data_IF_522727009213
#
_entry.id   IF_522727009213
#
_cell.length_a   1.000
_cell.length_b   1.000
_cell.length_c   1.000
_cell.angle_alpha   90.00
_cell.angle_beta   90.00
_cell.angle_gamma   90.00
#
_symmetry.space_group_name_H-M   'P 1'
#
loop_
_entity.id
_entity.type
_entity.pdbx_description
1 polymer ?
#
# COMPACT_ATOMS: atom_id res chain seq x y z
N UNK A 1 -0.45 42.73 4.75
CA UNK A 1 -0.87 41.92 6.39
C UNK A 1 -1.22 40.53 5.36
N UNK A 2 -0.48 39.57 5.95
CA UNK A 2 -0.73 37.81 5.84
C UNK A 2 0.52 37.00 4.98
N UNK A 3 1.18 36.56 6.32
CA UNK A 3 1.44 35.58 6.99
C UNK A 3 1.54 35.40 8.02
N UNK A 4 1.43 34.39 9.04
CA UNK A 4 1.71 33.21 8.76
C UNK A 4 0.74 31.95 9.45
N UNK A 5 0.55 31.08 8.36
CA UNK A 5 -0.37 29.55 8.54
C UNK A 5 0.61 28.48 8.63
N UNK A 6 2.05 28.83 8.68
CA UNK A 6 2.67 27.58 8.44
C UNK A 6 3.00 26.86 9.57
N UNK A 7 3.53 26.99 10.93
CA UNK A 7 3.88 27.00 11.91
C UNK A 7 2.94 26.27 12.79
N UNK A 8 1.21 26.21 12.49
CA UNK A 8 0.74 25.38 13.24
C UNK A 8 0.32 23.92 12.47
N UNK A 9 0.91 23.84 11.31
CA UNK A 9 0.98 22.21 10.60
C UNK A 9 2.36 21.86 11.05
N UNK A 10 3.47 22.66 11.40
CA UNK A 10 4.46 21.88 11.43
C UNK A 10 4.49 21.29 13.20
N UNK A 11 3.97 22.02 14.35
CA UNK A 11 3.40 21.91 15.75
C UNK A 11 2.81 20.63 15.72
N UNK A 12 1.55 19.64 14.78
CA UNK A 12 0.85 19.00 14.56
C UNK A 12 1.90 17.78 13.87
N UNK A 13 2.32 17.87 12.86
CA UNK A 13 2.89 17.05 12.48
C UNK A 13 4.27 16.36 13.66
N UNK A 14 4.66 17.06 13.93
CA UNK A 14 5.80 15.99 15.14
C UNK A 14 4.87 15.83 16.06
N UNK A 15 4.04 16.07 16.34
CA UNK A 15 3.13 15.19 17.54
C UNK A 15 2.54 13.96 17.14
N UNK A 16 2.54 13.88 15.51
CA UNK A 16 1.95 12.52 14.54
C UNK A 16 2.99 11.56 14.47
N UNK A 17 4.22 12.37 14.05
CA UNK A 17 4.96 11.21 13.54
C UNK A 17 5.35 10.70 15.44
N UNK A 18 5.78 11.71 16.69
CA UNK A 18 6.11 10.90 17.55
C UNK A 18 4.91 10.46 18.38
N UNK A 19 3.41 10.13 18.09
CA UNK A 19 2.29 9.19 18.40
C UNK A 19 2.99 8.11 17.68
N UNK A 20 2.97 7.94 16.11
CA UNK A 20 3.53 6.98 15.31
C UNK A 20 3.97 5.90 15.79
N UNK A 21 5.30 6.34 16.42
CA UNK A 21 6.20 5.44 17.25
C UNK A 21 5.73 4.97 18.59
N UNK A 22 4.34 4.91 18.49
CA UNK A 22 3.86 3.91 19.91
C UNK A 22 3.52 2.92 19.85
N UNK A 23 3.45 1.57 20.21
CA UNK A 23 2.92 0.45 20.33
C UNK A 23 1.60 0.30 20.11
N UNK A 24 0.76 1.80 20.54
CA UNK A 24 -0.78 1.67 20.52
C UNK A 24 -1.30 2.01 19.04
N UNK A 25 -0.63 2.44 18.31
CA UNK A 25 -0.71 2.66 16.80
C UNK A 25 -0.46 1.52 15.93
N UNK A 26 0.28 1.15 16.38
CA UNK A 26 0.60 -0.72 15.53
C UNK A 26 -0.75 -1.01 15.93
N UNK A 27 -1.42 -1.46 17.49
CA UNK A 27 -1.98 -2.23 17.61
C UNK A 27 -3.32 -1.68 17.16
N UNK A 28 -3.50 -0.88 16.85
CA UNK A 28 -4.80 -0.35 16.10
C UNK A 28 -4.39 -0.60 14.30
N UNK A 29 -3.49 -0.36 14.18
CA UNK A 29 -3.56 -0.69 12.47
C UNK A 29 -4.14 -1.80 12.52
N UNK A 30 -3.68 -2.69 13.14
CA UNK A 30 -3.71 -4.42 12.99
C UNK A 30 -5.25 -4.63 13.20
N UNK A 31 -5.66 -4.09 13.83
CA UNK A 31 -7.45 -4.10 14.74
C UNK A 31 -8.38 -3.64 13.48
N UNK A 32 -8.17 -2.53 12.81
CA UNK A 32 -8.98 -1.80 11.64
C UNK A 32 -8.60 -2.65 10.26
N UNK A 33 -7.50 -2.83 9.88
CA UNK A 33 -7.31 -3.78 8.84
C UNK A 33 -7.80 -5.33 9.41
N UNK A 34 -7.87 -5.90 10.75
CA UNK A 34 -8.78 -6.76 10.60
C UNK A 34 -10.22 -7.20 10.66
N UNK A 35 -10.53 -5.74 10.66
CA UNK A 35 -12.33 -5.38 10.19
C UNK A 35 -12.52 -5.82 8.71
N UNK A 36 -11.03 -5.54 7.94
CA UNK A 36 -11.50 -5.78 6.64
C UNK A 36 -11.52 -7.50 6.05
N UNK A 37 -11.06 -8.35 7.14
CA UNK A 37 -11.39 -9.90 7.14
C UNK A 37 -12.62 -10.57 7.86
N UNK A 38 -13.13 -9.67 8.45
CA UNK A 38 -14.28 -10.08 9.12
C UNK A 38 -16.22 -10.37 8.14
N UNK A 39 -16.41 -11.33 8.77
CA UNK A 39 -17.62 -12.02 7.93
C UNK A 39 -18.65 -11.07 7.88
N UNK A 40 -18.67 -9.88 8.33
CA UNK A 40 -19.67 -8.94 8.12
C UNK A 40 -19.55 -7.82 6.93
N UNK A 41 -19.94 -7.54 6.14
CA UNK A 41 -19.97 -6.57 4.93
C UNK A 41 -19.75 -5.30 5.73
N UNK A 42 -20.73 -4.94 6.60
CA UNK A 42 -20.46 -3.60 7.09
C UNK A 42 -19.01 -3.20 7.87
N UNK A 43 -18.45 -4.38 8.57
CA UNK A 43 -17.19 -4.13 9.21
C UNK A 43 -16.39 -4.22 8.20
N UNK A 44 -16.40 -4.48 7.16
CA UNK A 44 -15.50 -4.46 5.94
C UNK A 44 -15.20 -2.90 5.34
N UNK A 45 -16.62 -2.76 5.24
CA UNK A 45 -16.91 -1.06 4.74
C UNK A 45 -16.08 -0.05 5.90
N UNK A 46 -16.57 -0.29 7.40
CA UNK A 46 -15.60 0.11 7.71
C UNK A 46 -14.04 0.31 8.31
N UNK A 47 -13.48 -0.82 8.04
CA UNK A 47 -12.03 -1.26 7.60
C UNK A 47 -11.59 -0.19 6.83
N UNK A 48 -12.19 -0.75 5.37
CA UNK A 48 -11.79 0.25 4.37
C UNK A 48 -11.71 1.66 4.42
N UNK A 49 -12.47 2.71 5.03
CA UNK A 49 -13.05 3.66 5.79
C UNK A 49 -11.79 3.94 6.47
N UNK A 50 -11.36 3.15 7.27
CA UNK A 50 -10.66 3.04 8.18
C UNK A 50 -8.73 3.33 7.83
N UNK A 51 -8.54 2.30 6.80
CA UNK A 51 -7.44 2.42 6.00
C UNK A 51 -7.23 4.19 5.08
N UNK A 52 -8.22 4.50 4.69
CA UNK A 52 -8.14 5.68 4.23
C UNK A 52 -8.05 6.74 4.96
N UNK A 53 -8.52 6.93 6.17
CA UNK A 53 -8.19 7.69 7.38
C UNK A 53 -6.92 7.43 7.54
N UNK A 54 -6.38 6.33 7.97
CA UNK A 54 -4.90 5.95 8.08
C UNK A 54 -4.10 6.69 7.14
N UNK A 55 -3.94 6.71 5.76
CA UNK A 55 -3.21 7.02 4.53
C UNK A 55 -3.61 8.49 4.65
N UNK A 56 -4.48 9.26 4.94
CA UNK A 56 -4.79 10.49 4.78
C UNK A 56 -4.11 10.98 6.20
N UNK A 57 -4.02 10.44 7.12
CA UNK A 57 -3.55 11.35 8.88
C UNK A 57 -2.31 10.76 9.12
N UNK A 58 -1.66 9.53 8.43
CA UNK A 58 -0.40 9.37 8.59
C UNK A 58 0.49 9.83 8.11
N UNK A 59 2.03 9.74 9.07
CA UNK A 59 2.86 10.23 7.97
C UNK A 59 3.78 9.40 6.82
N UNK A 60 3.79 9.65 5.78
CA UNK A 60 4.50 8.78 4.24
C UNK A 60 5.32 7.29 5.12
N UNK A 61 6.19 7.98 5.78
CA UNK A 61 7.21 6.89 6.20
C UNK A 61 6.69 5.51 6.75
N UNK A 62 5.52 5.74 7.93
CA UNK A 62 4.85 5.19 8.49
C UNK A 62 3.62 4.29 7.33
N UNK A 63 3.18 4.62 6.72
CA UNK A 63 1.93 4.38 5.38
C UNK A 63 2.88 3.08 4.26
N UNK A 64 4.11 3.62 4.42
CA UNK A 64 5.12 2.79 3.11
C UNK A 64 5.54 1.60 4.25
N UNK A 65 5.45 1.71 6.08
CA UNK A 65 6.05 0.23 6.47
C UNK A 65 4.99 -0.61 6.60
N UNK A 66 3.41 -0.23 6.62
CA UNK A 66 2.40 -0.84 6.68
C UNK A 66 1.55 -1.24 5.21
N UNK A 67 2.49 -0.77 4.26
CA UNK A 67 1.59 -0.62 2.68
C UNK A 67 1.34 -1.94 2.11
N UNK A 68 1.76 -2.93 2.35
CA UNK A 68 1.73 -4.46 2.18
C UNK A 68 0.23 -4.94 3.21
N UNK A 69 0.40 -4.40 4.27
CA UNK A 69 -0.65 -4.73 4.72
C UNK A 69 -1.69 -4.16 4.59
N UNK A 70 -1.98 -3.13 4.11
CA UNK A 70 -3.50 -2.17 3.34
C UNK A 70 -3.77 -2.76 2.11
N UNK A 71 -2.97 -3.06 1.73
CA UNK A 71 -2.89 -3.96 0.08
C UNK A 71 -3.55 -5.26 0.17
N UNK A 72 -3.27 -6.32 0.98
CA UNK A 72 -3.95 -7.39 1.03
C UNK A 72 -5.14 -7.30 1.71
N UNK A 73 -5.64 -6.54 2.83
CA UNK A 73 -6.84 -5.63 2.70
C UNK A 73 -8.02 -5.18 2.32
N UNK A 74 -7.12 -4.72 1.39
CA UNK A 74 -8.01 -3.72 0.41
C UNK A 74 -8.26 -5.06 -1.12
N UNK A 75 -7.24 -6.04 -0.84
CA UNK A 75 -7.64 -7.03 -2.07
C UNK A 75 -8.62 -7.86 -1.66
N UNK A 76 -8.76 -8.54 -0.32
CA UNK A 76 -9.28 -9.20 0.22
C UNK A 76 -10.97 -8.75 0.43
N UNK A 77 -11.13 -7.36 0.64
CA UNK A 77 -12.61 -7.15 0.65
C UNK A 77 -13.29 -6.99 -1.15
N UNK A 78 -11.91 -6.58 -1.98
CA UNK A 78 -12.40 -6.65 -3.84
C UNK A 78 -12.74 -8.38 -3.69
N UNK A 79 -12.12 -9.35 -3.06
CA UNK A 79 -12.28 -10.42 -3.16
C UNK A 79 -13.60 -11.31 -2.86
N UNK A 80 -13.87 -11.01 -1.71
CA UNK A 80 -14.61 -11.55 -0.85
C UNK A 80 -16.52 -11.02 -1.23
N UNK A 81 -16.53 -9.28 -1.55
CA UNK A 81 -17.68 -8.70 -1.71
C UNK A 81 -17.54 -8.62 -3.38
N UNK A 82 -17.09 -9.62 -4.63
CA UNK A 82 -17.27 -9.79 -5.28
C UNK A 82 -18.37 -10.25 -5.96
N UNK A 83 -19.06 -9.74 -6.59
CA UNK A 83 -20.87 -10.18 -7.17
C UNK A 83 -21.64 -9.66 -5.88
N UNK A 84 -21.68 -9.09 -5.10
CA UNK A 84 -22.86 -8.80 -3.97
C UNK A 84 -23.20 -7.36 -4.55
N UNK A 85 -24.54 -7.25 -3.90
CA UNK A 85 -25.68 -6.20 -4.74
C UNK A 85 -25.25 -4.47 -4.42
N UNK A 86 -24.47 -4.51 -3.61
CA UNK A 86 -23.66 -3.27 -3.32
C UNK A 86 -21.89 -3.04 -3.54
N UNK A 87 -21.69 -2.25 -4.38
CA UNK A 87 -20.69 -2.30 -5.24
C UNK A 87 -19.89 -1.43 -4.29
N UNK A 88 -20.60 -0.29 -3.26
CA UNK A 88 -19.87 0.68 -2.68
C UNK A 88 -19.03 0.51 -1.74
N UNK A 89 -18.73 -0.52 -1.48
CA UNK A 89 -17.35 -0.94 -0.42
C UNK A 89 -16.48 -1.21 -1.36
N UNK A 90 -16.70 -1.96 -2.56
CA UNK A 90 -15.41 -2.43 -3.65
C UNK A 90 -14.67 -1.18 -4.41
N UNK A 91 -16.09 -0.33 -5.03
CA UNK A 91 -15.51 0.73 -5.53
C UNK A 91 -14.41 2.11 -4.61
N UNK A 92 -14.89 1.67 -3.03
CA UNK A 92 -14.05 3.15 -2.16
C UNK A 92 -12.73 1.55 -2.02
N UNK A 93 -12.96 0.32 -2.15
CA UNK A 93 -11.45 -0.23 -1.94
C UNK A 93 -10.52 -0.17 -3.18
N UNK A 94 -10.89 -0.29 -4.78
CA UNK A 94 -10.72 0.28 -5.63
C UNK A 94 -9.50 1.38 -5.76
N UNK A 95 -10.42 2.87 -5.28
CA UNK A 95 -10.44 4.12 -5.37
C UNK A 95 -9.29 4.17 -4.20
N UNK A 96 -9.22 3.38 -2.82
CA UNK A 96 -7.97 3.53 -1.60
C UNK A 96 -7.16 2.60 -2.52
N UNK A 97 -6.98 1.81 -2.88
CA UNK A 97 -5.99 1.39 -3.30
C UNK A 97 -4.75 2.02 -4.95
N UNK A 98 -5.85 2.65 -5.56
CA UNK A 98 -5.27 4.05 -6.57
C UNK A 98 -4.66 4.86 -5.55
N UNK A 99 -5.09 5.22 -4.77
CA UNK A 99 -4.67 6.57 -3.70
C UNK A 99 -3.73 6.00 -3.14
N UNK A 100 -3.31 4.93 -2.54
CA UNK A 100 -2.37 4.43 -1.52
C UNK A 100 -1.31 4.50 -3.06
N UNK A 101 -0.85 3.37 -3.91
CA UNK A 101 0.10 3.65 -4.59
C UNK A 101 0.17 4.97 -4.89
N UNK A 102 -0.64 5.62 -6.03
CA UNK A 102 -0.26 7.36 -6.12
C UNK A 102 0.42 7.96 -5.29
N UNK A 103 0.05 7.88 -3.64
CA UNK A 103 0.75 8.69 -2.73
C UNK A 103 2.28 7.93 -2.61
N UNK A 104 2.24 6.58 -2.49
CA UNK A 104 3.51 5.97 -2.16
C UNK A 104 4.11 5.52 -3.66
N UNK A 105 3.72 6.05 -4.75
CA UNK A 105 4.72 5.98 -5.64
C UNK A 105 5.41 7.86 -6.40
N UNK A 106 4.71 8.31 -5.74
CA UNK A 106 5.02 10.28 -5.82
C UNK A 106 7.26 10.29 -5.65
N UNK A 107 7.31 10.84 -6.58
CA UNK A 107 9.36 10.90 -6.63
C UNK A 107 9.31 12.07 -5.56
N UNK A 108 10.22 10.60 -4.10
CA UNK A 108 10.05 12.00 -3.11
C UNK A 108 11.80 12.80 -3.68
N UNK A 109 11.16 13.86 -3.29
CA UNK A 109 12.32 15.20 -3.80
C UNK A 109 13.95 14.67 -2.86
N UNK A 110 15.05 14.45 -3.37
CA UNK A 110 16.19 14.35 -2.83
C UNK A 110 16.60 15.21 -2.09
N UNK A 111 16.07 16.29 -1.24
CA UNK A 111 16.29 17.03 -0.21
C UNK A 111 16.92 16.74 0.75
N UNK A 112 18.12 16.48 1.60
CA UNK A 112 18.82 16.48 2.68
C UNK A 112 18.01 15.44 3.58
N UNK A 113 18.44 14.22 3.55
CA UNK A 113 18.55 13.34 4.44
C UNK A 113 17.23 12.33 4.42
N UNK A 114 16.20 12.33 3.42
CA UNK A 114 15.34 11.35 2.67
C UNK A 114 15.91 9.99 2.44
N UNK A 115 16.92 9.64 1.99
CA UNK A 115 17.66 8.55 1.43
C UNK A 115 17.20 7.62 2.35
N UNK A 116 17.01 7.40 3.61
CA UNK A 116 16.41 5.93 4.17
C UNK A 116 14.52 6.40 4.01
N UNK A 117 14.28 7.60 3.57
CA UNK A 117 13.04 7.48 2.99
C UNK A 117 12.58 6.68 1.56
N UNK A 118 13.43 7.33 0.58
CA UNK A 118 13.60 6.86 -0.88
C UNK A 118 13.55 5.13 -0.87
N UNK A 119 14.30 4.72 0.13
CA UNK A 119 14.70 3.06 0.42
C UNK A 119 13.78 2.29 1.36
N UNK A 120 12.86 2.92 2.14
CA UNK A 120 12.08 2.35 2.29
C UNK A 120 10.64 2.26 0.97
N UNK A 121 10.36 3.82 0.79
CA UNK A 121 9.36 3.59 -0.54
C UNK A 121 10.39 2.73 -1.85
N UNK A 122 11.12 2.46 -2.10
CA UNK A 122 11.65 1.23 -3.02
C UNK A 122 11.19 -0.05 -2.69
N UNK A 123 11.78 -0.12 -1.06
CA UNK A 123 11.18 -1.79 -0.40
C UNK A 123 10.25 -2.29 -0.84
N UNK A 124 9.09 -1.33 -0.50
CA UNK A 124 7.86 -1.46 -0.22
C UNK A 124 6.88 -1.62 -1.65
N UNK A 125 7.14 -0.92 -2.41
CA UNK A 125 6.77 -0.64 -3.43
C UNK A 125 7.00 -1.77 -4.17
N UNK A 126 8.27 -2.46 -4.11
CA UNK A 126 8.68 -3.87 -4.78
C UNK A 126 7.98 -4.70 -4.12
N UNK A 127 7.69 -5.07 -2.83
CA UNK A 127 6.80 -6.01 -2.70
C UNK A 127 5.59 -5.95 -2.83
N UNK A 128 4.76 -4.68 -2.39
CA UNK A 128 3.83 -4.56 -3.75
C UNK A 128 3.46 -4.34 -4.62
N UNK A 129 4.54 -4.29 -5.51
CA UNK A 129 4.28 -4.63 -6.91
C UNK A 129 4.21 -6.12 -7.57
N UNK A 130 5.12 -6.82 -6.81
CA UNK A 130 5.18 -8.17 -6.75
C UNK A 130 4.07 -9.14 -6.31
N UNK A 131 3.50 -8.89 -5.51
CA UNK A 131 1.91 -9.06 -5.13
C UNK A 131 0.91 -8.97 -5.57
N UNK A 132 1.09 -7.89 -6.58
CA UNK A 132 0.30 -7.00 -7.64
C UNK A 132 0.28 -7.89 -8.95
N UNK A 133 1.35 -8.46 -9.61
CA UNK A 133 1.83 -9.38 -10.11
C UNK A 133 1.00 -10.39 -10.01
N UNK A 134 1.33 -11.07 -8.95
CA UNK A 134 0.50 -12.74 -8.69
C UNK A 134 -1.36 -12.61 -8.86
N UNK A 135 -1.69 -11.24 -8.52
CA UNK A 135 -2.95 -11.29 -8.40
C UNK A 135 -3.40 -11.33 -10.13
N UNK A 136 -2.61 -10.55 -11.05
CA UNK A 136 -3.02 -10.85 -12.41
C UNK A 136 -3.56 -12.12 -12.72
N UNK A 137 -2.78 -13.44 -12.16
CA UNK A 137 -3.70 -14.81 -13.00
C UNK A 137 -4.53 -14.83 -11.95
N UNK A 138 -5.37 -14.11 -10.98
CA UNK A 138 -5.71 -14.81 -10.23
C UNK A 138 -7.05 -15.13 -10.39
N UNK A 139 -8.11 -16.07 -10.02
CA UNK A 139 -9.29 -16.74 -10.77
C UNK A 139 -10.48 -15.66 -10.68
N UNK A 140 -10.25 -14.72 -9.59
CA UNK A 140 -11.14 -13.58 -9.13
C UNK A 140 -10.85 -12.41 -10.39
N UNK A 141 -12.00 -12.42 -11.46
CA UNK A 141 -12.31 -11.68 -12.29
C UNK A 141 -11.97 -9.89 -11.71
N UNK A 142 -12.98 -9.42 -10.64
CA UNK A 142 -12.49 -8.13 -10.45
C UNK A 142 -11.21 -7.71 -9.66
N UNK A 143 -10.41 -8.58 -9.23
CA UNK A 143 -8.82 -8.54 -8.50
C UNK A 143 -7.99 -8.34 -9.57
N UNK A 144 -8.29 -9.30 -10.38
CA UNK A 144 -7.54 -9.60 -11.70
C UNK A 144 -7.51 -8.17 -12.41
N UNK A 145 -8.54 -7.76 -12.63
CA UNK A 145 -8.86 -6.15 -13.80
C UNK A 145 -8.26 -5.24 -13.26
N UNK A 146 -8.43 -5.10 -11.61
CA UNK A 146 -7.83 -3.82 -10.72
C UNK A 146 -6.05 -4.22 -10.76
N UNK A 147 -5.54 -5.59 -10.82
CA UNK A 147 -4.18 -5.27 -10.96
C UNK A 147 -3.63 -4.76 -12.23
N UNK A 148 -4.95 -5.15 -12.93
CA UNK A 148 -4.06 -5.07 -14.51
C UNK A 148 -3.90 -3.34 -14.55
N UNK A 149 -5.12 -2.85 -14.18
CA UNK A 149 -5.44 -1.31 -14.14
C UNK A 149 -4.77 -0.26 -13.77
N UNK A 150 -3.66 -0.90 -12.95
CA UNK A 150 -2.61 -0.63 -11.85
C UNK A 150 -1.36 0.06 -13.06
N UNK A 151 -0.82 1.56 -12.48
CA UNK A 151 -0.19 1.71 -13.84
C UNK A 151 1.14 1.23 -13.26
N UNK A 152 1.45 0.66 -11.81
CA UNK A 152 2.58 0.31 -11.19
C UNK A 152 3.24 -0.85 -11.63
N UNK A 153 2.13 -1.81 -11.92
CA UNK A 153 2.13 -2.83 -12.57
C UNK A 153 2.95 -2.92 -14.05
N UNK A 154 2.64 -1.81 -14.84
CA UNK A 154 2.69 -1.84 -16.13
C UNK A 154 4.49 -1.57 -15.78
N UNK A 155 4.43 -0.52 -14.99
CA UNK A 155 6.14 -0.17 -14.82
C UNK A 155 6.50 -0.84 -14.09
N UNK A 156 6.61 -2.21 -13.30
CA UNK A 156 7.54 -2.97 -13.06
C UNK A 156 7.58 -3.93 -13.79
N UNK A 157 6.58 -4.57 -14.63
CA UNK A 157 6.94 -5.33 -15.83
C UNK A 157 7.54 -4.65 -16.93
N UNK A 158 7.32 -3.43 -17.07
CA UNK A 158 8.35 -2.38 -18.19
C UNK A 158 10.15 -2.80 -17.47
N UNK A 159 10.33 -2.40 -16.46
CA UNK A 159 11.71 -2.79 -16.00
C UNK A 159 11.86 -4.55 -15.63
N UNK A 160 10.91 -5.29 -15.64
CA UNK A 160 11.14 -6.63 -15.87
C UNK A 160 11.72 -7.38 -17.04
N UNK A 161 11.42 -6.58 -17.84
CA UNK A 161 11.46 -6.78 -19.31
C UNK A 161 12.40 -5.99 -19.77
N UNK A 162 13.29 -5.06 -19.62
CA UNK A 162 14.41 -3.88 -19.70
C UNK A 162 15.68 -4.85 -19.01
N UNK A 163 15.53 -5.44 -18.15
CA UNK A 163 16.70 -6.27 -17.53
C UNK A 163 16.39 -7.71 -17.53
N UNK A 164 16.61 -8.70 -19.02
CA UNK A 164 16.82 -9.61 -19.49
C UNK A 164 17.38 -10.63 -18.05
N UNK A 165 16.04 -11.00 -17.35
CA UNK A 165 16.62 -12.40 -16.34
C UNK A 165 18.33 -12.90 -16.76
N UNK A 166 19.50 -12.56 -16.11
CA UNK A 166 19.91 -13.24 -15.91
C UNK A 166 20.53 -14.15 -15.03
N UNK A 167 19.85 -15.91 -15.43
CA UNK A 167 19.87 -17.24 -14.35
C UNK A 167 20.54 -17.00 -13.52
N UNK A 168 20.47 -17.56 -12.45
CA UNK A 168 21.28 -18.00 -11.13
C UNK A 168 21.90 -18.73 -11.82
N UNK A 169 23.20 -18.69 -12.27
CA UNK A 169 24.08 -19.84 -12.47
C UNK A 169 24.53 -20.61 -11.21
N UNK A 170 23.48 -21.69 -10.83
CA UNK A 170 24.16 -22.69 -9.64
C UNK A 170 25.24 -22.87 -10.40
N UNK A 171 26.38 -22.44 -9.31
CA UNK A 171 27.68 -22.85 -9.32
C UNK A 171 27.76 -24.84 -9.15
N UNK A 172 28.48 -25.33 -10.16
CA UNK A 172 28.96 -26.92 -9.39
C UNK A 172 29.10 -27.44 -8.19
N UNK A 173 28.33 -28.34 -7.81
CA UNK A 173 28.85 -28.76 -6.61
C UNK A 173 29.99 -29.78 -7.21
N UNK A 174 31.35 -29.52 -6.40
CA UNK A 174 32.42 -30.58 -6.22
C UNK A 174 31.50 -31.77 -5.69
N UNK A 175 32.02 -33.20 -6.80
CA UNK A 175 31.48 -34.40 -6.17
C UNK A 175 31.93 -34.93 -5.06
N UNK A 176 30.88 -36.03 -4.75
CA UNK A 176 30.79 -36.86 -4.37
C UNK A 176 29.67 -37.75 -4.79
#
# INVERSE_FOLDING_TARGET
>A
MNAPCRTRAEGSLRVVFQACQLPYMEYLVERMCALCYDRAWYAKSGGCFAIKCLMERLPLRWVLSHQYLFLKALLFIMMDLTGEVSNGAVDMAKANLEKMLTLCGSPVSPEGGQEDLAEAQRKSLHEVALELVRQITSPNSCVREQARALPLVTRVAKELTSHPHQPPHILHLPGV
#
